data_IF_105610852874
#
_entry.id   IF_105610852874
#
_cell.length_a   1.000
_cell.length_b   1.000
_cell.length_c   1.000
_cell.angle_alpha   90.00
_cell.angle_beta   90.00
_cell.angle_gamma   90.00
#
_symmetry.space_group_name_H-M   'P 1'
#
loop_
_entity.id
_entity.type
_entity.pdbx_description
1 polymer ?
#
# COMPACT_ATOMS: atom_id res chain seq x y z
N UNK A 1 1.73 8.70 -19.95
CA UNK A 1 1.72 8.33 -18.30
C UNK A 1 0.70 9.08 -18.37
N UNK A 2 -0.58 8.70 -17.68
CA UNK A 2 -1.75 9.33 -17.12
C UNK A 2 -1.61 10.45 -16.05
N UNK A 3 -1.43 11.67 -16.35
CA UNK A 3 -1.87 12.52 -15.37
C UNK A 3 -2.27 12.18 -13.80
N UNK A 4 -3.64 12.10 -13.92
CA UNK A 4 -4.22 10.93 -12.85
C UNK A 4 -3.48 10.64 -12.16
N UNK A 5 -2.59 9.32 -12.40
CA UNK A 5 -2.36 8.43 -10.87
C UNK A 5 -1.00 8.59 -10.68
N UNK A 6 -0.30 9.85 -11.58
CA UNK A 6 0.72 10.93 -10.58
C UNK A 6 -0.01 11.64 -9.60
N UNK A 7 -1.13 12.33 -9.70
CA UNK A 7 -1.97 13.23 -8.99
C UNK A 7 -2.23 12.23 -7.47
N UNK A 8 -2.53 10.84 -7.19
CA UNK A 8 -2.80 10.22 -6.73
C UNK A 8 -2.28 9.35 -5.56
N UNK A 9 -0.72 9.18 -6.60
CA UNK A 9 0.24 9.04 -5.97
C UNK A 9 0.99 10.14 -4.87
N UNK A 10 1.09 11.16 -5.14
CA UNK A 10 1.44 12.47 -4.30
C UNK A 10 0.27 12.91 -3.46
N UNK A 11 -0.31 12.85 -3.85
CA UNK A 11 -1.47 12.91 -2.67
C UNK A 11 -1.56 11.97 -1.87
N UNK A 12 -1.21 10.56 -1.99
CA UNK A 12 -1.49 9.41 -1.37
C UNK A 12 0.15 9.30 -0.20
N UNK A 13 1.27 9.87 -0.92
CA UNK A 13 2.48 9.97 -0.18
C UNK A 13 2.18 11.34 0.66
N UNK A 14 1.40 12.42 0.35
CA UNK A 14 1.47 13.63 1.18
C UNK A 14 0.36 12.94 2.36
N UNK A 15 -0.92 12.32 2.18
CA UNK A 15 -1.47 12.42 3.65
C UNK A 15 -0.80 11.34 4.62
N UNK A 16 -0.04 10.29 3.86
CA UNK A 16 1.01 9.86 4.87
C UNK A 16 2.09 10.21 5.60
N UNK A 17 2.31 11.30 4.96
CA UNK A 17 3.09 11.98 5.68
C UNK A 17 2.94 13.10 6.45
N UNK A 18 1.54 13.72 6.39
CA UNK A 18 0.53 14.16 7.08
C UNK A 18 -0.19 13.54 8.02
N UNK A 19 0.51 12.24 8.45
CA UNK A 19 -0.46 11.48 9.28
C UNK A 19 -1.85 11.24 9.37
N UNK A 20 -2.08 11.48 7.76
CA UNK A 20 -3.45 11.37 7.76
C UNK A 20 -3.96 9.72 7.30
N UNK A 21 -3.78 8.73 8.07
CA UNK A 21 -3.93 7.56 7.55
C UNK A 21 -5.51 7.49 6.85
N UNK A 22 -6.37 7.87 7.09
CA UNK A 22 -7.87 7.60 6.83
C UNK A 22 -7.77 8.22 5.28
N UNK A 23 -7.15 9.16 4.95
CA UNK A 23 -6.97 10.21 3.68
C UNK A 23 -6.22 9.42 3.04
N UNK A 24 -5.32 8.68 3.58
CA UNK A 24 -3.92 8.08 2.60
C UNK A 24 -4.76 6.53 2.15
N UNK A 25 -5.61 5.54 2.93
CA UNK A 25 -6.26 4.66 2.63
C UNK A 25 -6.87 4.96 1.22
N UNK A 26 -8.33 6.11 1.97
CA UNK A 26 -9.17 6.66 0.58
C UNK A 26 -8.19 6.80 -1.07
N UNK A 27 -6.83 7.65 -0.83
CA UNK A 27 -6.18 7.69 -2.37
C UNK A 27 -5.83 6.52 -2.74
N UNK A 28 -5.39 5.97 -1.93
CA UNK A 28 -4.75 4.17 -2.53
C UNK A 28 -5.84 3.48 -2.84
N UNK A 29 -6.60 3.05 -2.67
CA UNK A 29 -8.04 2.61 -2.80
C UNK A 29 -8.26 3.14 -4.67
N UNK A 30 -8.09 4.25 -4.21
CA UNK A 30 -8.47 5.19 -5.89
C UNK A 30 -7.30 4.87 -6.50
N UNK A 31 -6.35 4.41 -6.27
CA UNK A 31 -4.71 4.34 -7.13
C UNK A 31 -4.94 2.97 -7.64
N UNK A 32 -5.44 1.92 -6.70
CA UNK A 32 -5.34 0.88 -6.82
C UNK A 32 -6.04 0.76 -7.91
N UNK A 33 -8.19 1.26 -8.34
CA UNK A 33 -8.57 0.88 -8.97
C UNK A 33 -8.43 1.76 -10.59
N UNK A 34 -7.23 2.48 -10.03
CA UNK A 34 -6.65 3.07 -12.03
C UNK A 34 -5.26 1.46 -12.15
N UNK A 35 -5.19 1.22 -11.16
CA UNK A 35 -4.16 -0.07 -11.18
C UNK A 35 -4.67 -1.45 -12.41
N UNK A 36 -5.69 -1.48 -11.53
CA UNK A 36 -7.18 -2.26 -12.24
C UNK A 36 -7.11 -2.54 -13.62
N UNK A 37 -7.60 -0.79 -14.37
CA UNK A 37 -7.31 -0.70 -15.41
C UNK A 37 -6.37 -0.71 -16.16
N UNK A 38 -5.14 -1.31 -15.60
CA UNK A 38 -4.37 -1.17 -16.45
C UNK A 38 -3.36 0.10 -16.95
N UNK A 39 -3.57 0.59 -16.09
CA UNK A 39 -2.72 2.08 -16.23
C UNK A 39 -1.46 2.23 -14.71
N UNK A 40 -0.33 2.46 -15.57
CA UNK A 40 0.85 2.22 -15.38
C UNK A 40 1.49 3.55 -14.51
N UNK A 41 1.78 2.75 -13.26
CA UNK A 41 2.36 3.81 -11.73
C UNK A 41 3.51 3.73 -11.55
N UNK A 42 4.54 4.85 -11.74
CA UNK A 42 6.09 4.63 -11.81
C UNK A 42 6.75 4.18 -10.07
N UNK A 43 5.93 4.30 -9.26
CA UNK A 43 6.67 5.40 -7.74
C UNK A 43 6.01 4.43 -6.62
N UNK A 44 5.74 3.30 -6.69
CA UNK A 44 5.59 2.43 -5.53
C UNK A 44 6.40 2.36 -4.21
N UNK A 45 7.92 2.42 -4.96
CA UNK A 45 8.60 2.18 -3.77
C UNK A 45 8.89 4.06 -2.72
N UNK A 46 8.18 4.64 -3.14
CA UNK A 46 7.84 5.67 -2.73
C UNK A 46 6.51 5.88 -1.45
N UNK A 47 5.73 5.04 -2.00
CA UNK A 47 4.00 5.32 -0.97
C UNK A 47 4.65 3.80 0.05
N UNK A 48 4.98 3.03 0.00
CA UNK A 48 6.20 2.26 0.97
C UNK A 48 7.23 2.67 1.77
N UNK A 49 7.71 3.47 1.45
CA UNK A 49 9.01 4.43 2.23
C UNK A 49 7.72 5.27 3.22
N UNK A 50 6.91 6.31 2.52
CA UNK A 50 5.79 7.15 3.06
C UNK A 50 5.40 6.16 4.32
N UNK A 51 4.69 4.61 4.30
CA UNK A 51 3.97 4.06 4.78
C UNK A 51 4.84 3.32 6.26
N UNK A 52 6.24 2.81 5.86
CA UNK A 52 6.84 2.32 6.55
C UNK A 52 7.67 4.01 7.63
N UNK A 53 7.90 5.19 7.30
CA UNK A 53 7.89 6.27 8.15
C UNK A 53 6.43 6.67 8.84
N UNK A 54 5.29 6.46 8.31
CA UNK A 54 4.31 6.88 9.15
C UNK A 54 4.40 5.25 10.59
N UNK A 55 4.10 4.56 10.09
CA UNK A 55 4.58 3.16 10.97
C UNK A 55 5.71 3.76 11.96
N UNK A 56 6.91 4.06 11.82
CA UNK A 56 8.02 4.18 13.16
C UNK A 56 7.10 5.50 13.72
N UNK A 57 6.51 6.41 13.26
CA UNK A 57 5.87 7.86 13.52
C UNK A 57 4.39 7.32 14.78
N UNK A 58 3.87 5.94 14.69
CA UNK A 58 3.06 5.47 15.26
C UNK A 58 3.71 4.53 16.61
N UNK A 59 4.71 4.13 16.38
CA UNK A 59 5.76 3.57 17.54
C UNK A 59 5.59 2.11 17.09
N UNK A 60 5.36 1.62 15.66
CA UNK A 60 5.43 0.53 14.91
C UNK A 60 6.92 0.52 14.49
N UNK A 61 7.69 -0.81 14.54
CA UNK A 61 9.11 -1.00 14.25
C UNK A 61 8.64 -1.49 12.20
N UNK A 62 9.58 -0.38 11.70
CA UNK A 62 9.42 -0.69 10.44
C UNK A 62 10.89 -0.28 9.49
N UNK A 63 12.02 -0.49 10.80
CA UNK A 63 13.25 0.09 10.12
C UNK A 63 13.94 -1.07 8.39
N UNK A 64 13.53 -2.33 9.08
CA UNK A 64 13.63 -3.61 8.25
C UNK A 64 12.27 -3.95 7.66
N UNK A 65 12.12 -4.36 6.37
CA UNK A 65 11.61 -5.72 5.72
C UNK A 65 10.21 -6.66 6.84
N UNK A 66 11.25 -7.20 7.08
CA UNK A 66 10.91 -7.89 8.46
C UNK A 66 10.07 -7.68 9.91
N UNK A 67 10.55 -6.28 10.37
CA UNK A 67 10.05 -5.29 11.01
C UNK A 67 8.83 -4.79 10.79
N UNK A 68 8.21 -4.48 9.47
CA UNK A 68 7.20 -3.92 8.26
C UNK A 68 6.19 -5.12 8.56
N UNK A 69 6.75 -6.44 8.22
CA UNK A 69 5.96 -7.58 8.70
C UNK A 69 5.37 -7.91 9.43
N UNK A 70 6.07 -7.77 10.44
CA UNK A 70 5.59 -8.30 11.82
C UNK A 70 4.60 -6.63 12.46
N UNK A 71 4.88 -5.60 12.26
CA UNK A 71 3.82 -4.59 12.96
C UNK A 71 2.95 -4.44 11.45
N UNK A 72 3.01 -4.86 10.26
CA UNK A 72 1.55 -5.36 10.10
C UNK A 72 0.66 -6.65 10.37
N UNK A 73 1.29 -7.81 10.69
CA UNK A 73 0.45 -8.63 11.85
C UNK A 73 -0.27 -8.04 13.00
N UNK A 74 0.67 -6.99 13.29
CA UNK A 74 -0.42 -6.59 14.57
C UNK A 74 -1.32 -5.69 14.39
N UNK A 75 -1.18 -4.79 13.12
CA UNK A 75 -2.27 -3.93 12.54
C UNK A 75 -3.24 -5.10 12.55
N UNK A 76 -3.36 -6.46 11.58
CA UNK A 76 -4.36 -7.64 11.29
C UNK A 76 -4.78 -8.04 12.77
N UNK A 77 -4.01 -8.53 13.20
CA UNK A 77 -4.62 -8.88 14.37
C UNK A 77 -5.15 -7.47 15.93
N UNK A 78 -5.03 -6.45 15.16
CA UNK A 78 -6.18 -5.38 15.96
C UNK A 78 -7.14 -5.24 15.14
N UNK A 79 -7.65 -6.12 13.66
CA UNK A 79 -8.83 -5.76 13.03
C UNK A 79 -8.77 -4.17 12.75
N UNK A 80 -9.98 -4.30 12.38
CA UNK A 80 -11.67 -3.44 11.88
C UNK A 80 -11.53 -1.75 12.82
N UNK A 81 -11.38 -0.78 12.87
CA UNK A 81 -11.40 -0.31 13.93
C UNK A 81 -10.14 0.41 14.25
N UNK A 82 -9.00 -0.43 14.23
CA UNK A 82 -7.78 0.19 14.38
C UNK A 82 -7.12 1.08 13.14
N UNK A 83 -6.53 2.29 13.55
CA UNK A 83 -6.49 3.60 12.78
C UNK A 83 -5.53 3.48 11.54
N UNK A 84 -4.72 2.42 11.82
CA UNK A 84 -4.17 2.23 10.26
C UNK A 84 -4.36 0.99 10.20
N UNK A 85 -5.33 0.11 9.72
CA UNK A 85 -6.40 -0.88 9.58
C UNK A 85 -6.32 -1.25 8.16
N UNK A 86 -7.30 -0.20 7.86
CA UNK A 86 -7.39 0.51 6.61
C UNK A 86 -6.46 0.60 5.18
N UNK A 87 -5.47 1.58 5.79
CA UNK A 87 -4.39 2.11 4.92
C UNK A 87 -3.43 0.76 4.94
N UNK A 88 -3.35 0.10 6.10
CA UNK A 88 -2.40 -1.21 5.82
C UNK A 88 -3.05 -2.50 4.37
N UNK A 89 -4.00 -2.30 4.60
CA UNK A 89 -5.34 -3.06 4.09
C UNK A 89 -4.95 -2.58 2.39
N UNK A 90 -5.09 -1.56 2.36
CA UNK A 90 -5.17 -0.62 1.10
C UNK A 90 -3.35 -0.65 0.41
N UNK A 91 -2.62 -0.36 1.27
CA UNK A 91 -1.52 -0.62 0.45
C UNK A 91 -0.79 -1.91 0.27
N UNK A 92 -1.06 -3.47 0.85
CA UNK A 92 -0.77 -4.84 0.49
C UNK A 92 -2.18 -5.29 -1.25
N UNK A 93 -3.40 -4.56 -0.65
CA UNK A 93 -4.27 -4.34 -2.18
C UNK A 93 -3.34 -3.70 -3.25
N UNK A 94 -3.03 -2.78 -3.62
CA UNK A 94 -2.40 -1.94 -4.17
C UNK A 94 -0.97 -2.82 -4.79
N UNK A 95 -0.27 -3.07 -3.93
CA UNK A 95 0.95 -4.11 -4.34
C UNK A 95 0.68 -5.46 -4.96
N UNK A 96 -0.22 -6.00 -4.76
CA UNK A 96 -0.47 -7.38 -5.28
C UNK A 96 -1.61 -6.81 -6.89
N UNK A 97 -2.36 -5.93 -6.98
CA UNK A 97 -2.86 -5.74 -8.32
C UNK A 97 -1.66 -4.88 -8.93
N UNK A 98 -0.90 -4.34 -8.59
CA UNK A 98 1.00 -4.33 -9.00
C UNK A 98 1.80 -5.44 -9.87
N UNK A 99 1.62 -6.51 -8.93
CA UNK A 99 2.11 -7.65 -9.27
C UNK A 99 1.38 -8.39 -10.72
N UNK A 100 0.18 -8.20 -9.84
CA UNK A 100 -0.88 -9.81 -11.08
C UNK A 100 -1.30 -8.75 -12.19
N UNK A 101 -1.99 -7.48 -12.19
CA UNK A 101 -1.98 -6.67 -13.31
C UNK A 101 -1.06 -5.97 -13.97
N UNK A 102 0.21 -5.64 -13.67
CA UNK A 102 0.77 -4.84 -14.59
C UNK A 102 2.29 -6.08 -14.64
N UNK A 103 2.38 -7.36 -14.26
CA UNK A 103 3.38 -8.44 -14.36
C UNK A 103 4.66 -7.65 -13.61
N UNK A 104 4.54 -7.03 -12.53
CA UNK A 104 5.60 -6.48 -12.05
C UNK A 104 6.40 -7.10 -10.99
N UNK A 105 6.47 -8.31 -11.31
CA UNK A 105 7.26 -9.54 -10.27
C UNK A 105 8.44 -8.89 -9.14
N UNK A 106 8.80 -8.21 -9.76
CA UNK A 106 10.14 -6.88 -9.84
C UNK A 106 9.65 -5.95 -8.92
N UNK A 107 8.51 -5.50 -8.43
CA UNK A 107 8.36 -4.63 -8.28
C UNK A 107 7.50 -4.01 -6.88
N UNK A 108 8.25 -5.43 -6.52
CA UNK A 108 7.35 -5.95 -4.85
C UNK A 108 8.52 -5.73 -3.81
N UNK A 109 8.58 -4.46 -3.03
CA UNK A 109 9.38 -4.18 -1.97
C UNK A 109 9.41 -5.19 -1.08
N UNK A 110 8.46 -5.71 -0.59
CA UNK A 110 8.08 -6.54 0.88
C UNK A 110 7.49 -7.72 0.22
N UNK A 111 7.94 -8.80 -0.61
CA UNK A 111 7.40 -10.18 -1.11
C UNK A 111 6.67 -10.82 0.57
N UNK A 112 7.23 -10.91 1.33
CA UNK A 112 6.58 -11.68 2.83
C UNK A 112 5.26 -10.50 3.28
N UNK A 113 5.05 -9.46 2.63
CA UNK A 113 3.72 -9.10 3.32
C UNK A 113 2.33 -9.33 2.79
N UNK A 114 2.18 -10.59 3.50
CA UNK A 114 1.03 -11.93 3.38
C UNK A 114 -0.25 -11.46 4.46
N UNK A 115 -0.05 -10.64 5.41
CA UNK A 115 -0.77 -10.21 6.57
C UNK A 115 -2.02 -9.84 5.77
N UNK A 116 -2.26 -8.99 4.82
CA UNK A 116 -3.21 -8.51 4.37
C UNK A 116 -3.53 -9.15 2.37
N UNK A 117 -2.70 -10.23 1.86
CA UNK A 117 -2.65 -10.28 0.24
C UNK A 117 -4.30 -10.64 -0.05
N UNK A 118 -5.14 -10.19 -0.28
CA UNK A 118 -6.18 -10.76 -1.03
C UNK A 118 -5.98 -11.35 -2.29
N UNK A 119 -6.95 -11.80 -2.59
CA UNK A 119 -7.27 -12.32 -4.05
C UNK A 119 -7.06 -11.24 -5.64
N UNK A 120 -6.01 -11.41 -6.09
CA UNK A 120 -6.34 -10.06 -7.44
C UNK A 120 -7.22 -10.40 -8.52
N UNK A 121 -8.52 -9.81 -8.30
CA UNK A 121 -9.77 -10.18 -8.75
C UNK A 121 -9.74 -9.49 -10.74
N UNK A 122 -8.84 -9.53 -10.78
CA UNK A 122 -7.69 -8.76 -12.04
C UNK A 122 -8.16 -9.65 -13.14
N UNK A 123 -8.64 -10.84 -13.20
CA UNK A 123 -9.19 -11.84 -14.05
C UNK A 123 -8.04 -12.12 -14.81
N UNK A 124 -6.89 -12.20 -14.31
CA UNK A 124 -5.91 -12.43 -14.91
C UNK A 124 -5.05 -13.90 -14.23
N UNK A 125 -5.79 -14.97 -14.44
CA UNK A 125 -5.13 -16.30 -14.58
C UNK A 125 -3.74 -16.77 -15.22
#
# INVERSE_FOLDING_TARGET
>A
MSRTSETLFRRASQAMESREAADAAVVIEELNAQLRKGQPTPHIRKLWTSFSRLLEHRGFSASTPQEVCSSLREILDAGPGFDLFDLARAIARCDVTLMHCLKATSAREIPELTPFQPECDCGHR
#
